data_IF_713362342149
#
_entry.id   IF_713362342149
#
_cell.length_a   1.000
_cell.length_b   1.000
_cell.length_c   1.000
_cell.angle_alpha   90.00
_cell.angle_beta   90.00
_cell.angle_gamma   90.00
#
_symmetry.space_group_name_H-M   'P 1'
#
loop_
_entity.id
_entity.type
_entity.pdbx_description
1 polymer ?
#
# COMPACT_ATOMS: atom_id res chain seq x y z
N UNK A 1 -14.49 -0.65 -14.14
CA UNK A 1 -13.90 -1.54 -15.26
C UNK A 1 -13.43 -2.37 -15.30
N UNK A 2 -13.70 -3.67 -15.79
CA UNK A 2 -13.61 -5.17 -15.16
C UNK A 2 -12.69 -5.96 -16.37
N UNK A 3 -12.33 -6.95 -15.92
CA UNK A 3 -11.46 -7.45 -16.57
C UNK A 3 -11.45 -7.80 -18.49
N UNK A 4 -12.41 -7.75 -19.28
CA UNK A 4 -12.96 -8.10 -20.35
C UNK A 4 -12.99 -6.95 -21.08
N UNK A 5 -13.05 -5.80 -20.58
CA UNK A 5 -12.93 -4.54 -21.86
C UNK A 5 -11.87 -3.82 -21.64
N UNK A 6 -10.84 -4.26 -22.45
CA UNK A 6 -8.99 -3.93 -22.44
C UNK A 6 -9.26 -2.90 -23.29
N UNK A 7 -10.52 -2.47 -23.96
CA UNK A 7 -10.10 -1.40 -25.03
C UNK A 7 -10.04 -0.02 -23.79
N UNK A 8 -11.16 -0.09 -22.83
CA UNK A 8 -11.66 0.83 -22.34
C UNK A 8 -10.09 1.69 -21.40
N UNK A 9 -9.26 0.67 -21.02
CA UNK A 9 -8.35 0.95 -20.46
C UNK A 9 -7.34 1.76 -21.59
N UNK A 10 -7.00 1.53 -22.47
CA UNK A 10 -6.82 2.39 -23.57
C UNK A 10 -6.87 3.92 -23.76
N UNK A 11 -8.18 4.00 -23.93
CA UNK A 11 -8.51 5.30 -23.30
C UNK A 11 -8.80 5.92 -22.34
N UNK A 12 -8.26 5.48 -20.85
CA UNK A 12 -8.17 6.00 -19.51
C UNK A 12 -7.07 6.21 -19.40
N UNK A 13 -5.63 5.24 -19.79
CA UNK A 13 -4.42 5.62 -19.58
C UNK A 13 -3.97 7.27 -20.03
N UNK A 14 -4.27 7.79 -21.13
CA UNK A 14 -4.12 8.53 -21.44
C UNK A 14 -4.58 10.38 -20.80
N UNK A 15 -5.69 9.72 -19.95
CA UNK A 15 -6.57 10.66 -19.52
C UNK A 15 -5.97 10.54 -17.70
N UNK A 16 -5.80 9.84 -17.23
CA UNK A 16 -5.23 9.24 -15.99
C UNK A 16 -3.89 9.83 -16.29
N UNK A 17 -2.88 9.94 -17.19
CA UNK A 17 -1.45 10.12 -16.84
C UNK A 17 -1.75 11.71 -17.08
N UNK A 18 -2.12 12.15 -17.63
CA UNK A 18 -2.59 13.84 -18.08
C UNK A 18 -3.08 14.46 -16.20
N UNK A 19 -3.99 13.32 -15.42
CA UNK A 19 -3.90 14.20 -14.04
C UNK A 19 -2.49 13.79 -13.48
N UNK A 20 -1.87 12.60 -13.51
CA UNK A 20 -0.73 12.30 -12.64
C UNK A 20 0.37 13.16 -13.18
N UNK A 21 0.60 14.11 -14.02
CA UNK A 21 1.46 15.12 -14.82
C UNK A 21 0.86 16.46 -13.94
N UNK A 22 -0.14 16.62 -14.08
CA UNK A 22 -0.49 17.86 -13.63
C UNK A 22 0.00 17.61 -12.11
N UNK A 23 -0.27 16.39 -11.05
CA UNK A 23 0.27 16.83 -9.79
C UNK A 23 0.96 16.55 -9.85
N UNK A 24 1.96 15.92 -10.49
CA UNK A 24 3.55 16.01 -10.60
C UNK A 24 4.15 17.30 -10.48
N UNK A 25 3.74 18.31 -11.85
CA UNK A 25 4.21 19.91 -12.14
C UNK A 25 3.71 20.32 -10.64
N UNK A 26 2.87 20.10 -10.23
CA UNK A 26 2.26 21.08 -8.54
C UNK A 26 3.04 20.82 -7.97
N UNK A 27 3.79 19.79 -7.48
CA UNK A 27 4.79 19.22 -6.70
C UNK A 27 6.26 19.16 -6.42
N UNK A 28 6.44 19.33 -7.79
CA UNK A 28 7.83 19.18 -8.05
C UNK A 28 8.77 20.39 -7.04
N UNK A 29 9.66 20.45 -6.79
CA UNK A 29 10.62 21.15 -6.31
C UNK A 29 10.08 21.87 -4.73
N UNK A 30 9.32 21.16 -4.42
CA UNK A 30 8.40 21.33 -3.11
C UNK A 30 8.91 20.69 -1.74
N UNK A 31 10.03 20.02 -2.03
CA UNK A 31 10.31 18.72 -0.95
C UNK A 31 9.53 18.04 -0.08
N UNK A 32 7.91 18.09 -0.33
CA UNK A 32 6.99 17.31 0.34
C UNK A 32 6.75 15.97 -0.38
N UNK A 33 6.31 16.12 -1.26
CA UNK A 33 6.39 14.36 -1.70
C UNK A 33 7.15 13.66 -1.79
N UNK A 34 7.79 12.45 -0.79
CA UNK A 34 8.64 11.44 -1.34
C UNK A 34 9.05 10.49 -2.12
N UNK A 35 7.81 9.90 -2.30
CA UNK A 35 7.16 9.24 -3.55
C UNK A 35 5.72 9.11 -3.98
N UNK A 36 5.19 8.69 -5.23
CA UNK A 36 4.26 8.23 -6.01
C UNK A 36 4.21 7.03 -5.77
N UNK A 37 2.85 6.80 -5.13
CA UNK A 37 1.88 5.33 -5.54
C UNK A 37 1.37 5.61 -6.97
N UNK A 38 1.34 4.45 -7.42
CA UNK A 38 0.48 4.28 -8.63
C UNK A 38 -0.18 3.41 -8.24
N UNK A 39 -2.05 3.82 -8.49
CA UNK A 39 -2.65 2.97 -8.31
C UNK A 39 -3.40 2.67 -6.75
N UNK A 40 -4.43 1.74 -6.71
CA UNK A 40 -4.86 1.34 -5.13
C UNK A 40 -5.11 -0.12 -5.20
N UNK A 41 -4.97 -1.00 -4.65
CA UNK A 41 -5.35 -2.61 -4.88
C UNK A 41 -5.79 -2.43 -5.88
N UNK A 42 -4.83 -3.10 -7.21
CA UNK A 42 -4.71 -2.92 -8.18
C UNK A 42 -5.26 -4.79 -8.34
N UNK A 43 -4.62 -5.45 -7.55
CA UNK A 43 -4.31 -6.77 -7.55
C UNK A 43 -6.45 -7.76 -6.86
N UNK A 44 -6.77 -6.47 -6.38
CA UNK A 44 -7.65 -7.24 -5.45
C UNK A 44 -8.57 -8.23 -6.63
N UNK A 45 -9.16 -9.68 -5.60
CA UNK A 45 -10.08 -10.22 -6.55
C UNK A 45 -11.02 -9.80 -6.91
N UNK A 46 -11.55 -9.46 -8.08
CA UNK A 46 -12.85 -8.63 -8.50
C UNK A 46 -14.32 -9.01 -7.89
N UNK A 47 -13.95 -10.90 -7.36
CA UNK A 47 -15.46 -11.00 -6.79
C UNK A 47 -15.33 -10.44 -5.07
N UNK A 48 -14.31 -9.52 -4.68
CA UNK A 48 -13.91 -8.86 -3.73
C UNK A 48 -14.29 -7.63 -3.76
N UNK A 49 -14.41 -6.96 -4.89
CA UNK A 49 -13.82 -5.24 -5.08
C UNK A 49 -15.12 -4.94 -4.20
N UNK A 50 -15.00 -4.06 -3.33
CA UNK A 50 -15.94 -3.07 -2.72
C UNK A 50 -15.66 -1.29 -3.40
N UNK A 51 -13.85 -1.13 -2.52
CA UNK A 51 -13.77 0.09 -3.33
C UNK A 51 -12.73 0.11 -3.52
N UNK A 52 -11.92 -1.43 -4.42
CA UNK A 52 -11.05 -1.03 -5.43
C UNK A 52 -11.64 -1.04 -7.04
N UNK A 53 -10.55 -0.86 -7.70
CA UNK A 53 -10.78 -1.05 -9.17
C UNK A 53 -9.81 -2.40 -9.55
N UNK A 54 -10.10 -3.37 -9.65
CA UNK A 54 -8.99 -4.54 -9.81
C UNK A 54 -9.02 -4.09 -11.45
N UNK A 55 -7.43 -4.79 -11.88
CA UNK A 55 -6.70 -4.67 -12.58
C UNK A 55 -6.00 -6.12 -13.22
N UNK A 56 -5.86 -6.21 -14.43
CA UNK A 56 -4.58 -7.68 -14.89
C UNK A 56 -3.76 -7.02 -14.75
N UNK A 57 -2.64 -7.80 -14.67
CA UNK A 57 -1.18 -7.46 -14.41
C UNK A 57 -0.91 -6.44 -15.34
N UNK A 58 -1.09 -7.25 -16.83
CA UNK A 58 -0.76 -6.66 -17.83
C UNK A 58 -1.12 -5.27 -18.38
N UNK A 59 -2.45 -4.63 -17.85
CA UNK A 59 -3.14 -3.61 -17.60
C UNK A 59 -2.83 -2.45 -16.83
N UNK A 60 -2.19 -3.00 -16.16
CA UNK A 60 -1.48 -2.58 -15.05
C UNK A 60 -0.45 -1.68 -15.33
N UNK A 61 0.54 -2.86 -15.80
CA UNK A 61 1.66 -2.66 -16.20
C UNK A 61 1.92 -1.67 -17.75
N UNK A 62 1.11 -1.67 -18.18
CA UNK A 62 0.75 -0.26 -19.64
C UNK A 62 0.16 1.22 -18.71
N UNK A 63 -0.72 1.17 -17.72
CA UNK A 63 -0.86 2.22 -16.57
C UNK A 63 0.27 2.83 -16.31
N UNK A 64 1.05 1.91 -15.18
CA UNK A 64 2.17 1.98 -14.36
C UNK A 64 3.42 2.47 -15.41
N UNK A 65 3.68 1.81 -16.29
CA UNK A 65 4.55 2.30 -17.57
C UNK A 65 4.66 3.94 -17.66
N UNK A 66 3.30 4.29 -18.20
CA UNK A 66 2.93 5.56 -19.02
C UNK A 66 2.83 6.68 -17.46
N UNK A 67 2.24 6.01 -16.53
CA UNK A 67 2.60 7.21 -15.12
C UNK A 67 4.08 7.35 -15.07
N UNK A 68 4.66 6.18 -14.91
CA UNK A 68 6.46 6.20 -13.77
C UNK A 68 6.87 7.85 -15.22
N UNK A 69 6.92 6.77 -15.98
CA UNK A 69 7.81 7.96 -17.30
C UNK A 69 6.92 9.66 -16.85
N UNK A 70 6.02 9.79 -17.10
CA UNK A 70 5.51 10.65 -17.51
C UNK A 70 6.06 11.60 -16.09
N UNK A 71 5.60 10.54 -14.70
CA UNK A 71 6.44 11.89 -13.56
C UNK A 71 7.84 12.13 -13.72
N UNK A 72 8.55 11.21 -13.98
CA UNK A 72 10.05 11.31 -14.08
C UNK A 72 10.68 11.96 -15.34
N UNK A 73 10.03 12.62 -16.27
CA UNK A 73 9.82 13.32 -18.02
C UNK A 73 9.74 14.62 -16.64
N UNK A 74 8.69 14.58 -15.66
CA UNK A 74 8.51 16.22 -15.00
C UNK A 74 9.50 15.94 -14.09
N UNK A 75 9.69 15.90 -13.30
CA UNK A 75 10.69 14.86 -12.04
C UNK A 75 11.63 14.16 -12.16
N UNK A 76 12.84 14.30 -12.82
CA UNK A 76 13.58 12.64 -12.64
C UNK A 76 14.16 12.47 -11.42
N UNK A 77 14.02 12.90 -10.03
CA UNK A 77 14.12 12.57 -9.23
C UNK A 77 13.07 11.86 -8.42
N UNK A 78 11.77 12.12 -8.67
CA UNK A 78 10.65 11.53 -8.10
C UNK A 78 10.49 9.74 -7.98
N UNK A 79 10.75 9.34 -6.94
CA UNK A 79 10.34 8.05 -6.56
C UNK A 79 8.74 7.42 -6.61
N UNK A 80 9.02 6.27 -7.76
CA UNK A 80 7.34 5.45 -7.58
C UNK A 80 8.07 4.23 -7.40
N UNK A 81 6.74 3.90 -6.91
CA UNK A 81 5.81 2.80 -6.31
C UNK A 81 4.80 2.29 -7.03
N UNK A 82 4.83 1.06 -6.89
CA UNK A 82 3.49 0.24 -7.24
C UNK A 82 2.70 0.65 -6.78
N UNK A 83 0.88 0.27 -7.09
CA UNK A 83 0.00 0.39 -6.29
C UNK A 83 -0.14 -0.78 -4.82
N UNK A 84 -0.75 -0.55 -3.75
CA UNK A 84 -0.51 -1.49 -3.11
C UNK A 84 -1.43 -2.82 -2.68
N UNK A 85 -0.76 -3.60 -2.98
CA UNK A 85 -0.79 -5.08 -3.26
C UNK A 85 -1.60 -5.66 -2.03
N UNK A 86 -2.69 -6.44 -1.95
CA UNK A 86 -3.85 -6.63 -1.23
C UNK A 86 -3.69 -8.68 -0.75
N UNK A 87 -3.30 -8.95 -1.77
CA UNK A 87 -3.66 -10.48 -2.21
C UNK A 87 -2.26 -11.23 -1.51
N UNK A 88 -1.30 -10.83 -0.12
CA UNK A 88 -0.20 -11.01 0.31
C UNK A 88 0.71 -11.61 -0.37
N UNK A 89 1.23 -12.78 0.75
CA UNK A 89 3.08 -12.49 -0.38
C UNK A 89 2.98 -14.25 -1.26
N UNK A 90 1.60 -14.70 -1.47
CA UNK A 90 1.54 -16.02 -2.30
C UNK A 90 1.10 -15.11 -4.23
N UNK A 91 -0.32 -14.74 -3.78
CA UNK A 91 -1.00 -14.68 -4.90
C UNK A 91 -0.66 -13.30 -5.00
N UNK A 92 -0.60 -12.10 -4.28
CA UNK A 92 -0.18 -10.90 -4.79
C UNK A 92 1.55 -11.23 -5.31
N UNK A 93 2.01 -11.49 -4.29
CA UNK A 93 3.39 -11.46 -5.44
C UNK A 93 3.79 -12.18 -6.47
N UNK A 94 2.87 -13.20 -7.03
CA UNK A 94 2.77 -13.44 -8.61
C UNK A 94 2.29 -12.61 -9.29
N UNK A 95 1.48 -12.00 -9.05
CA UNK A 95 0.91 -10.51 -9.41
C UNK A 95 1.83 -9.63 -9.79
N UNK A 96 2.47 -9.50 -8.79
CA UNK A 96 3.39 -8.56 -8.67
C UNK A 96 4.46 -8.84 -9.94
N UNK A 97 5.07 -10.36 -9.58
CA UNK A 97 6.13 -11.02 -10.72
C UNK A 97 5.22 -11.15 -12.34
N UNK A 98 4.48 -11.10 -12.19
CA UNK A 98 3.48 -10.99 -13.47
C UNK A 98 3.63 -9.34 -13.95
N UNK A 99 2.99 -8.48 -13.55
CA UNK A 99 3.20 -7.51 -13.48
C UNK A 99 4.97 -6.89 -13.89
N UNK A 100 5.71 -7.02 -13.15
CA UNK A 100 7.43 -7.07 -13.96
C UNK A 100 7.64 -7.25 -15.30
N UNK A 101 7.26 -8.22 -15.63
CA UNK A 101 7.50 -9.25 -16.50
C UNK A 101 7.06 -8.23 -18.03
N UNK A 102 5.82 -8.04 -17.50
CA UNK A 102 5.32 -6.75 -18.80
C UNK A 102 5.61 -5.17 -18.51
N UNK A 103 6.64 -5.08 -17.94
CA UNK A 103 7.32 -3.98 -17.32
C UNK A 103 8.50 -3.47 -18.14
N UNK A 104 8.64 -2.22 -18.98
CA UNK A 104 9.96 -2.29 -19.66
C UNK A 104 11.10 -1.70 -19.00
N UNK A 105 12.22 -1.94 -19.04
CA UNK A 105 13.39 -1.28 -17.92
C UNK A 105 13.55 -0.39 -17.09
N UNK A 106 13.25 0.64 -17.93
CA UNK A 106 13.40 2.26 -17.77
C UNK A 106 12.04 2.92 -17.01
N UNK A 107 10.97 1.35 -17.05
CA UNK A 107 9.49 1.86 -15.88
C UNK A 107 9.26 1.33 -14.82
N UNK A 108 10.15 0.08 -14.62
CA UNK A 108 10.69 -0.44 -13.13
C UNK A 108 10.14 0.60 -11.79
N UNK A 109 9.68 -0.30 -11.11
CA UNK A 109 8.93 0.52 -9.81
C UNK A 109 10.23 0.50 -8.99
N UNK A 110 10.18 1.59 -7.73
CA UNK A 110 11.26 1.84 -7.16
C UNK A 110 10.98 0.89 -5.59
N UNK A 111 10.14 0.26 -5.80
CA UNK A 111 9.58 -0.43 -4.58
C UNK A 111 8.03 -0.87 -4.91
N UNK A 112 7.90 -1.78 -3.95
CA UNK A 112 6.84 -2.53 -3.87
C UNK A 112 5.42 -1.43 -3.05
N UNK A 113 4.45 -1.51 -3.21
CA UNK A 113 3.77 -0.89 -2.33
C UNK A 113 2.88 -2.22 -1.78
N UNK A 114 2.31 -2.40 -0.48
CA UNK A 114 1.82 -3.64 0.04
C UNK A 114 0.76 -3.28 1.19
N UNK A 115 -0.31 -3.90 1.07
CA UNK A 115 -1.36 -4.04 2.48
C UNK A 115 -1.21 -4.55 3.56
N UNK A 116 -0.40 -5.15 4.72
CA UNK A 116 -0.48 -6.36 5.05
C UNK A 116 -1.56 -6.50 5.96
N UNK A 117 -2.93 -6.74 5.64
CA UNK A 117 -3.69 -6.66 6.64
C UNK A 117 -3.87 -7.95 7.55
N UNK A 118 -4.45 -8.19 8.21
CA UNK A 118 -4.70 -9.54 9.24
C UNK A 118 -2.99 -9.82 9.10
N UNK A 119 -1.86 -9.39 9.37
CA UNK A 119 -0.68 -10.14 9.54
C UNK A 119 -0.16 -9.40 10.78
N UNK A 120 1.15 -9.98 11.50
CA UNK A 120 1.36 -9.39 12.56
C UNK A 120 2.76 -10.12 12.57
N UNK A 121 3.43 -9.38 14.01
CA UNK A 121 4.81 -10.05 14.81
C UNK A 121 4.31 -11.32 14.99
N UNK A 122 5.21 -12.07 15.33
CA UNK A 122 5.25 -13.45 15.94
C UNK A 122 5.03 -12.87 17.62
N UNK A 123 3.79 -13.95 17.88
CA UNK A 123 3.01 -13.64 19.31
C UNK A 123 1.98 -12.41 19.27
N UNK A 124 1.45 -12.05 17.90
CA UNK A 124 0.38 -10.93 17.49
C UNK A 124 -0.93 -12.35 17.79
N UNK A 125 -1.86 -11.21 18.70
CA UNK A 125 -3.06 -12.10 18.71
C UNK A 125 -3.35 -12.55 16.90
N UNK A 126 -3.98 -14.00 17.23
CA UNK A 126 -4.80 -14.39 16.23
C UNK A 126 -6.02 -13.68 15.58
N UNK A 127 -6.76 -12.43 16.38
CA UNK A 127 -7.67 -11.70 16.37
C UNK A 127 -7.37 -10.36 15.53
N UNK A 128 -6.00 -10.00 15.32
CA UNK A 128 -6.08 -9.34 14.39
C UNK A 128 -4.50 -9.67 13.29
N UNK A 129 -3.77 -10.85 13.61
CA UNK A 129 -2.73 -11.58 12.98
C UNK A 129 -3.56 -12.70 11.94
N UNK A 130 -5.05 -13.28 11.60
CA UNK A 130 -5.08 -14.40 11.18
C UNK A 130 -4.37 -15.13 10.16
N UNK A 131 -3.64 -13.86 9.34
CA UNK A 131 -3.38 -14.46 7.63
C UNK A 131 -1.63 -15.01 8.25
N UNK A 132 -1.37 -14.70 9.10
CA UNK A 132 0.21 -15.15 9.81
C UNK A 132 1.09 -14.14 9.97
N UNK A 133 2.46 -13.94 9.87
CA UNK A 133 3.55 -13.20 9.83
C UNK A 133 3.68 -12.17 9.05
N UNK A 134 4.18 -11.09 8.99
CA UNK A 134 4.18 -9.63 8.66
C UNK A 134 5.74 -9.91 7.57
N UNK A 135 6.80 -11.06 8.50
CA UNK A 135 7.71 -11.43 7.73
C UNK A 135 7.65 -12.24 6.28
N UNK A 136 6.42 -12.59 6.11
CA UNK A 136 5.91 -13.53 4.93
C UNK A 136 5.75 -12.37 3.56
N UNK A 137 5.60 -11.00 3.89
CA UNK A 137 4.88 -10.31 2.92
C UNK A 137 6.94 -9.77 2.43
N UNK A 138 7.75 -9.43 3.61
CA UNK A 138 8.53 -8.50 3.51
C UNK A 138 9.48 -9.73 2.41
N UNK A 139 9.67 -10.82 2.86
CA UNK A 139 10.18 -11.85 2.52
C UNK A 139 10.09 -12.17 0.66
N UNK A 140 8.51 -12.05 0.83
CA UNK A 140 7.94 -12.49 -0.50
C UNK A 140 8.37 -11.36 -1.56
N UNK A 141 8.01 -10.23 -1.59
CA UNK A 141 8.09 -8.81 -1.81
C UNK A 141 9.52 -8.15 -2.29
N UNK A 142 10.45 -8.03 -0.80
CA UNK A 142 11.79 -7.37 -0.93
C UNK A 142 12.48 -8.01 -2.26
N UNK A 143 12.62 -9.76 -2.35
CA UNK A 143 13.77 -9.90 -3.29
C UNK A 143 13.24 -9.92 -4.53
N UNK A 144 11.82 -9.40 -4.97
CA UNK A 144 11.96 -8.88 -6.61
C UNK A 144 12.40 -7.80 -7.48
N UNK A 145 12.46 -6.95 -6.10
CA UNK A 145 13.67 -5.90 -6.68
C UNK A 145 14.89 -5.32 -6.07
N UNK A 146 15.28 -6.17 -5.16
CA UNK A 146 15.94 -6.45 -4.23
C UNK A 146 16.36 -4.65 -4.09
N UNK A 147 14.38 -4.17 -3.23
CA UNK A 147 14.39 -2.21 -2.86
C UNK A 147 13.63 -2.85 -1.71
N UNK A 148 13.37 -1.41 -0.59
CA UNK A 148 12.20 -1.56 -0.03
C UNK A 148 10.86 -1.83 0.06
N UNK A 149 10.21 -2.66 0.79
CA UNK A 149 8.91 -2.13 0.79
C UNK A 149 8.27 -1.47 1.13
N UNK A 150 6.58 -0.80 0.70
CA UNK A 150 5.95 0.18 1.42
C UNK A 150 5.40 -0.61 1.75
N UNK A 151 5.12 -0.33 3.32
CA UNK A 151 3.73 -0.63 3.76
C UNK A 151 2.51 0.30 3.80
N UNK A 152 1.83 1.06 2.66
CA UNK A 152 1.35 2.00 1.94
C UNK A 152 -0.38 2.32 3.20
N UNK A 153 -0.75 1.07 3.46
CA UNK A 153 -1.40 0.74 4.52
C UNK A 153 -1.64 -0.20 5.21
N UNK A 154 -1.85 -0.72 6.45
CA UNK A 154 -1.85 -1.76 7.50
C UNK A 154 -2.49 -1.24 8.89
N UNK A 155 -3.25 -1.79 9.49
CA UNK A 155 -3.97 -1.57 10.57
C UNK A 155 -4.38 -2.88 10.96
N UNK A 156 -5.92 -2.32 12.09
CA UNK A 156 -6.72 -3.31 12.14
C UNK A 156 -8.23 -3.36 11.53
N UNK A 157 -9.10 -4.01 11.12
CA UNK A 157 -10.01 -3.71 10.11
C UNK A 157 -11.36 -4.54 10.71
N UNK A 158 -12.47 -4.06 10.65
CA UNK A 158 -14.11 -4.64 11.00
C UNK A 158 -13.91 -4.91 12.32
N UNK A 159 -13.34 -3.82 13.46
CA UNK A 159 -13.46 -3.92 14.69
C UNK A 159 -13.60 -2.67 15.42
N UNK A 160 -14.47 -1.57 15.23
CA UNK A 160 -14.62 -0.69 15.87
C UNK A 160 -14.58 -0.64 17.14
N UNK A 161 -15.26 -1.71 17.92
CA UNK A 161 -15.61 -1.63 19.41
C UNK A 161 -14.20 -2.57 20.00
N UNK A 162 -13.36 -2.57 19.42
CA UNK A 162 -12.27 -3.45 19.85
C UNK A 162 -11.42 -2.82 21.25
N UNK A 163 -11.15 -2.69 21.77
CA UNK A 163 -10.08 -2.80 23.22
C UNK A 163 -8.66 -1.47 22.47
N UNK A 164 -8.94 -0.54 22.66
CA UNK A 164 -7.40 0.38 22.10
C UNK A 164 -6.30 0.12 22.61
N UNK A 165 -6.48 -0.37 23.79
CA UNK A 165 -5.21 -1.03 24.69
C UNK A 165 -4.61 -2.12 23.81
N UNK A 166 -5.56 -3.22 22.99
CA UNK A 166 -5.09 -4.06 22.43
C UNK A 166 -5.12 -4.29 21.53
N UNK A 167 -5.29 -3.37 20.77
CA UNK A 167 -5.00 -2.44 19.19
C UNK A 167 -3.65 -2.24 19.47
N UNK A 168 -3.33 -0.99 20.38
CA UNK A 168 -2.17 -0.44 20.56
C UNK A 168 -0.72 -1.80 20.87
N UNK A 169 -1.22 -2.46 21.30
CA UNK A 169 -0.49 -3.60 21.87
C UNK A 169 -0.09 -4.43 20.24
N UNK A 170 -1.15 -4.93 19.95
CA UNK A 170 -0.72 -5.34 18.19
C UNK A 170 -0.04 -4.22 17.39
N UNK A 171 0.12 -3.31 17.26
CA UNK A 171 0.87 -2.20 16.69
C UNK A 171 2.00 -1.50 17.30
N UNK A 172 2.33 -1.90 18.47
CA UNK A 172 3.75 -1.41 18.59
C UNK A 172 4.19 -2.88 18.29
N UNK A 173 4.03 -4.21 18.84
CA UNK A 173 4.48 -5.47 18.46
C UNK A 173 4.95 -5.38 17.20
N UNK A 174 4.21 -5.04 16.07
CA UNK A 174 4.63 -5.00 14.53
C UNK A 174 5.18 -3.90 14.09
N UNK A 175 5.19 -3.26 14.65
CA UNK A 175 6.31 -1.91 14.07
C UNK A 175 7.93 -1.94 15.10
N UNK A 176 7.49 -2.62 16.22
CA UNK A 176 8.95 -3.27 16.82
C UNK A 176 9.84 -4.72 16.16
N UNK A 177 8.42 -5.13 15.67
CA UNK A 177 9.50 -6.08 14.88
C UNK A 177 10.22 -5.69 13.54
N UNK A 178 9.33 -5.18 13.30
CA UNK A 178 9.53 -4.40 11.55
C UNK A 178 10.89 -3.68 11.74
N UNK A 179 11.11 -2.66 12.36
CA UNK A 179 12.25 -1.39 13.11
C UNK A 179 13.89 -3.04 13.68
N UNK A 180 13.57 -3.81 13.88
CA UNK A 180 14.45 -5.00 14.59
C UNK A 180 14.65 -5.79 13.54
N UNK A 181 14.08 -6.30 12.32
CA UNK A 181 14.14 -7.36 12.00
C UNK A 181 14.52 -7.05 10.26
N UNK A 182 13.90 -5.79 9.95
CA UNK A 182 13.55 -5.24 8.24
C UNK A 182 13.59 -3.82 8.11
N UNK A 183 14.56 -3.13 9.20
CA UNK A 183 14.95 -1.84 9.26
C UNK A 183 15.51 -1.48 7.56
N UNK A 184 15.89 -2.18 7.03
CA UNK A 184 16.52 -1.97 5.73
C UNK A 184 15.48 -2.22 4.41
N UNK A 185 14.59 -2.79 4.87
CA UNK A 185 14.16 -3.46 4.05
C UNK A 185 12.30 -3.32 4.17
N UNK A 186 11.73 -3.03 5.02
CA UNK A 186 10.74 -2.01 4.77
C UNK A 186 10.63 -0.60 5.27
N UNK A 187 10.75 0.72 3.77
CA UNK A 187 10.56 1.84 3.63
C UNK A 187 9.61 2.75 4.65
N UNK A 188 8.46 2.42 5.07
CA UNK A 188 7.55 2.99 5.65
C UNK A 188 6.50 1.85 6.17
N UNK A 189 5.73 2.54 6.96
CA UNK A 189 4.48 1.59 7.32
C UNK A 189 3.49 2.40 7.95
N UNK A 190 2.27 2.97 7.07
CA UNK A 190 1.11 3.73 7.46
C UNK A 190 0.15 3.57 7.57
N UNK A 191 -0.38 3.83 9.09
CA UNK A 191 -1.19 3.24 9.76
C UNK A 191 -2.73 3.85 9.14
N UNK A 192 -3.75 2.46 8.64
CA UNK A 192 -5.23 2.71 8.45
C UNK A 192 -6.14 2.47 9.43
N UNK A 193 -6.98 3.12 10.11
CA UNK A 193 -7.43 4.71 9.58
C UNK A 193 -6.91 5.82 10.73
N UNK A 194 -7.11 7.26 9.95
CA UNK A 194 -7.15 7.97 10.76
C UNK A 194 -8.64 8.07 11.94
N UNK A 195 -10.13 8.05 11.73
CA UNK A 195 -10.97 8.01 12.29
C UNK A 195 -11.91 6.57 12.17
N UNK A 196 -12.62 6.40 12.95
CA UNK A 196 -13.68 5.07 12.87
C UNK A 196 -14.96 5.46 11.73
N UNK A 197 -14.68 6.64 11.30
CA UNK A 197 -15.71 6.85 10.08
C UNK A 197 -15.08 6.48 8.97
N UNK A 198 -13.83 5.86 9.14
CA UNK A 198 -13.47 5.58 7.74
C UNK A 198 -13.49 4.46 7.36
N UNK A 199 -14.01 3.53 6.79
CA UNK A 199 -14.43 2.90 5.78
C UNK A 199 -14.79 1.30 6.82
N UNK A 200 -14.12 0.58 6.72
CA UNK A 200 -13.81 -0.45 7.77
C UNK A 200 -12.52 -0.46 8.93
N UNK A 201 -11.56 0.59 8.67
CA UNK A 201 -10.34 0.73 9.50
C UNK A 201 -10.71 1.35 10.95
N UNK A 202 -9.63 0.39 11.93
CA UNK A 202 -9.88 1.63 13.17
C UNK A 202 -9.06 2.54 13.26
N UNK A 203 -9.60 3.35 13.98
CA UNK A 203 -9.25 4.76 13.64
C UNK A 203 -8.18 4.98 15.07
N UNK A 204 -7.13 6.07 14.62
CA UNK A 204 -6.43 6.83 15.82
C UNK A 204 -7.60 7.42 16.65
N UNK A 205 -8.30 8.35 15.88
CA UNK A 205 -9.51 8.58 16.82
C UNK A 205 -11.26 7.94 16.47
N UNK A 206 -12.28 8.28 18.11
CA UNK A 206 -13.84 7.58 17.14
C UNK A 206 -13.98 8.41 16.57
N UNK A 207 -15.56 7.90 16.40
CA UNK A 207 -16.48 8.55 15.06
C UNK A 207 -17.08 9.87 16.35
N UNK A 208 -16.59 10.53 17.21
CA UNK A 208 -16.35 11.79 17.91
C UNK A 208 -15.56 12.42 17.61
N UNK A 209 -14.38 11.83 16.82
CA UNK A 209 -12.84 12.68 16.51
C UNK A 209 -12.17 12.69 18.41
N UNK A 210 -12.44 11.86 19.18
CA UNK A 210 -11.94 11.75 20.49
C UNK A 210 -10.54 10.57 20.02
N UNK A 211 -9.38 10.88 20.87
CA UNK A 211 -8.44 10.31 20.94
C UNK A 211 -8.67 8.85 21.39
N UNK A 212 -8.01 7.67 20.97
CA UNK A 212 -8.41 6.30 21.07
C UNK A 212 -7.29 5.85 22.12
N UNK A 213 -7.29 6.30 23.20
CA UNK A 213 -6.26 6.09 24.03
C UNK A 213 -6.23 4.06 24.44
N UNK A 214 -5.10 3.59 24.60
CA UNK A 214 -3.58 4.28 24.60
C UNK A 214 -3.07 4.23 22.98
N UNK A 215 -3.94 3.62 21.80
CA UNK A 215 -2.71 3.80 20.62
C UNK A 215 -3.00 5.22 20.19
N UNK A 216 -3.79 6.44 20.66
CA UNK A 216 -3.16 7.78 20.24
C UNK A 216 -1.59 8.11 20.51
N UNK A 217 -2.08 8.04 21.65
CA UNK A 217 -0.80 8.40 22.14
C UNK A 217 0.65 7.79 21.73
N UNK A 218 0.57 6.63 21.84
CA UNK A 218 1.93 5.82 21.48
C UNK A 218 2.36 6.48 20.08
N UNK A 219 1.92 6.38 19.39
CA UNK A 219 1.93 7.39 17.46
C UNK A 219 1.96 8.62 17.52
N UNK A 220 1.04 9.44 17.86
CA UNK A 220 1.03 10.72 18.06
C UNK A 220 1.19 11.64 19.08
N UNK A 221 0.80 11.20 20.49
CA UNK A 221 1.33 11.60 21.88
C UNK A 221 3.01 12.54 21.84
N UNK A 222 3.01 13.43 22.06
CA UNK A 222 4.20 14.22 22.57
C UNK A 222 4.64 14.00 24.36
#
# INVERSE_FOLDING_TARGET
>A
MYANDRGRWDVFIPLFVNAVRSIAARYKNRGIVKVYQIWNEQDTDPANARAAVPMQAQDYAKLFTAAARAIREIDPAAKVISGGHVRGPVVGRQYAQTTLSFLPPDARPDGFAVHPYGRGAPGASSRYAPFGLVDDEVNAYYPLLNAPVWFTEWGVLDKPTDSAADVAAYATGFLNHLKLNFTHKVASAIWYAWADTMDNGYGLVNNADQPKQPLYDQFLGA
#
